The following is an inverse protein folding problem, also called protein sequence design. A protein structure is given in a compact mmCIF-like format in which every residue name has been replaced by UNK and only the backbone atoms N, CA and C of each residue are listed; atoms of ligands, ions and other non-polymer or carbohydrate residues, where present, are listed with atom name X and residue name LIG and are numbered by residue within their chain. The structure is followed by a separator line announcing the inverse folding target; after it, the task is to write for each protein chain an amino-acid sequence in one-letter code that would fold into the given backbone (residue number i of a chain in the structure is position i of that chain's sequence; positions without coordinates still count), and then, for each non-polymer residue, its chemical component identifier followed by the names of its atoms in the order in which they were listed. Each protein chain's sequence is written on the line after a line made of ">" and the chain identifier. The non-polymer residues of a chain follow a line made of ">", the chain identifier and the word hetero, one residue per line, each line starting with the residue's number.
data_IF_171384987727
#
_entry.id   IF_171384987727
#
_cell.length_a   1.000
_cell.length_b   1.000
_cell.length_c   1.000
_cell.angle_alpha   90.00
_cell.angle_beta   90.00
_cell.angle_gamma   90.00
#
_symmetry.space_group_name_H-M   'P 1'
#
loop_
_entity.id
_entity.type
_entity.pdbx_description
1 polymer ?
#
# COMPACT_ATOMS: atom_id res chain seq x y z
N UNK A 1 -6.59 8.62 -3.33
CA UNK A 1 -6.02 9.13 -3.53
C UNK A 1 -5.82 10.35 -4.03
N UNK A 2 -4.64 11.19 -3.93
CA UNK A 2 -4.16 12.68 -4.22
C UNK A 2 -3.39 11.89 -5.53
N UNK A 3 -3.84 12.10 -6.58
CA UNK A 3 -2.91 12.08 -7.71
C UNK A 3 -2.41 13.24 -8.35
N UNK A 4 -1.08 12.49 -8.27
CA UNK A 4 0.22 13.80 -9.12
C UNK A 4 0.37 13.69 -10.56
N UNK A 5 -0.45 12.66 -11.23
CA UNK A 5 -0.25 12.89 -13.22
C UNK A 5 -1.68 13.59 -13.62
N UNK A 6 -0.95 14.23 -14.83
CA UNK A 6 -2.21 15.01 -15.26
C UNK A 6 -2.19 14.06 -16.92
N UNK A 7 -3.10 14.16 -17.62
CA UNK A 7 -3.50 13.83 -18.70
C UNK A 7 -3.80 15.04 -19.95
N UNK A 8 -2.97 14.64 -20.78
CA UNK A 8 -3.45 16.02 -21.99
C UNK A 8 -4.37 15.50 -22.69
N UNK A 9 -5.02 16.09 -23.87
CA UNK A 9 -6.26 15.95 -24.54
C UNK A 9 -5.44 15.38 -26.15
N UNK A 10 -4.05 15.04 -26.04
CA UNK A 10 -3.33 13.93 -27.05
C UNK A 10 -3.17 12.79 -26.31
N UNK A 11 -3.66 12.75 -25.15
CA UNK A 11 -3.02 11.00 -24.39
C UNK A 11 -2.19 11.01 -23.61
N UNK A 12 -1.26 12.34 -23.81
CA UNK A 12 0.28 11.90 -22.89
C UNK A 12 -0.07 12.61 -21.54
N UNK A 13 0.48 11.66 -20.76
CA UNK A 13 0.71 11.57 -19.51
C UNK A 13 1.88 12.55 -19.08
N UNK A 14 1.32 13.13 -17.63
CA UNK A 14 2.85 14.59 -17.20
C UNK A 14 2.53 14.09 -15.58
N UNK A 15 3.66 14.82 -15.22
CA UNK A 15 3.42 14.87 -13.43
C UNK A 15 2.40 16.84 -13.33
N UNK A 16 1.77 16.81 -12.47
CA UNK A 16 0.52 18.04 -12.11
C UNK A 16 2.01 19.16 -11.23
N UNK A 17 2.09 20.25 -11.82
CA UNK A 17 3.27 21.05 -11.31
C UNK A 17 2.21 21.75 -10.28
N UNK A 18 1.27 21.85 -10.21
CA UNK A 18 0.78 22.46 -8.51
C UNK A 18 1.16 21.20 -7.57
N UNK A 19 1.27 20.45 -7.62
CA UNK A 19 1.79 19.55 -6.57
C UNK A 19 2.80 19.27 -6.19
N UNK A 20 3.95 20.10 -6.84
CA UNK A 20 5.07 20.28 -6.74
C UNK A 20 6.24 21.59 -7.04
N UNK A 21 5.26 22.50 -6.02
CA UNK A 21 5.84 24.22 -6.10
C UNK A 21 7.68 24.51 -5.89
N UNK A 22 7.97 24.89 -6.35
CA UNK A 22 7.68 26.20 -7.16
C UNK A 22 7.62 25.60 -8.78
N UNK A 23 7.82 24.44 -9.07
CA UNK A 23 8.25 24.01 -10.73
C UNK A 23 6.88 24.36 -11.31
N UNK A 24 7.64 25.19 -12.80
CA UNK A 24 6.93 25.21 -13.88
C UNK A 24 6.51 24.14 -14.21
N UNK A 25 4.89 23.72 -14.73
CA UNK A 25 4.61 22.74 -15.64
C UNK A 25 5.45 22.87 -17.65
N UNK A 26 5.87 23.89 -17.94
CA UNK A 26 5.90 24.09 -19.06
C UNK A 26 7.89 23.35 -18.93
N UNK A 27 8.80 23.47 -18.23
CA UNK A 27 9.80 22.85 -17.51
C UNK A 27 9.45 21.68 -17.28
N UNK A 28 8.50 21.49 -16.37
CA UNK A 28 8.30 19.66 -16.06
C UNK A 28 7.61 18.27 -17.21
N UNK A 29 7.04 19.71 -18.32
CA UNK A 29 6.78 19.05 -19.22
C UNK A 29 8.07 18.71 -20.57
N UNK A 30 8.62 19.71 -20.60
CA UNK A 30 9.96 19.05 -21.21
C UNK A 30 10.90 17.95 -20.62
N UNK A 31 10.96 18.60 -19.52
CA UNK A 31 12.51 17.50 -18.69
C UNK A 31 11.27 16.16 -18.97
N UNK A 32 9.89 15.47 -19.15
CA UNK A 32 9.40 14.64 -19.05
C UNK A 32 9.38 13.94 -20.11
N UNK A 33 9.69 14.86 -21.24
CA UNK A 33 8.87 14.65 -22.86
C UNK A 33 10.47 13.87 -23.09
N UNK A 34 11.60 14.53 -22.99
CA UNK A 34 12.86 14.55 -23.47
C UNK A 34 13.55 13.46 -22.39
N UNK A 35 12.80 12.75 -21.53
CA UNK A 35 13.19 11.68 -21.06
C UNK A 35 12.45 10.35 -21.36
N UNK A 36 12.97 9.40 -21.88
CA UNK A 36 12.14 8.09 -22.22
C UNK A 36 11.46 7.19 -20.66
N UNK A 37 12.56 7.05 -19.88
CA UNK A 37 12.39 6.26 -18.78
C UNK A 37 11.58 6.91 -17.66
N UNK A 38 11.50 8.69 -17.76
CA UNK A 38 11.12 9.71 -17.21
C UNK A 38 9.18 9.38 -17.35
N UNK A 39 9.10 9.59 -18.68
CA UNK A 39 7.95 9.48 -19.53
C UNK A 39 6.90 8.16 -18.93
N UNK A 40 8.10 6.96 -19.24
CA UNK A 40 7.40 5.56 -18.80
C UNK A 40 6.80 5.64 -17.14
N UNK A 41 7.89 5.73 -16.58
CA UNK A 41 7.58 6.02 -15.37
C UNK A 41 6.23 6.86 -14.43
N UNK A 42 6.10 7.93 -15.51
CA UNK A 42 4.76 8.58 -15.19
C UNK A 42 3.73 8.07 -15.63
N UNK A 43 3.80 7.11 -16.77
CA UNK A 43 2.61 6.39 -17.49
C UNK A 43 2.47 5.48 -16.56
N UNK A 44 3.06 4.44 -16.17
CA UNK A 44 2.99 3.72 -15.09
C UNK A 44 2.44 4.41 -13.70
N UNK A 45 2.93 5.16 -13.53
CA UNK A 45 2.27 6.28 -12.10
C UNK A 45 1.06 6.02 -12.66
N UNK A 46 0.46 6.59 -13.46
CA UNK A 46 -0.97 6.86 -14.27
C UNK A 46 -1.65 5.59 -13.83
N UNK A 47 -1.26 5.08 -14.20
CA UNK A 47 -1.87 3.45 -14.64
C UNK A 47 -2.59 3.20 -13.42
N UNK A 48 -1.61 3.14 -11.93
CA UNK A 48 -1.38 2.92 -10.69
C UNK A 48 -2.88 3.86 -10.08
N UNK A 49 -2.42 4.94 -10.46
CA UNK A 49 -3.30 6.13 -9.92
C UNK A 49 -5.19 5.52 -9.85
N UNK A 50 -5.45 5.16 -11.65
CA UNK A 50 -6.36 4.91 -12.36
C UNK A 50 -6.91 3.76 -11.71
N UNK A 51 -6.00 2.60 -11.37
CA UNK A 51 -6.35 1.58 -11.03
C UNK A 51 -7.01 1.42 -9.28
N UNK A 52 -6.15 2.53 -8.37
CA UNK A 52 -6.30 2.58 -7.05
C UNK A 52 -8.11 3.47 -7.13
N UNK A 53 -8.48 4.77 -8.27
CA UNK A 53 -9.24 5.35 -8.31
C UNK A 53 -10.22 4.54 -8.23
N UNK A 54 -10.49 3.44 -9.46
CA UNK A 54 -11.44 2.24 -9.90
C UNK A 54 -11.36 1.48 -8.68
N UNK A 55 -10.85 1.25 -7.58
CA UNK A 55 -10.70 0.26 -6.69
C UNK A 55 -10.11 -0.98 -7.32
N UNK A 56 -9.46 -1.27 -8.04
CA UNK A 56 -8.61 -2.60 -8.21
C UNK A 56 -7.40 -3.03 -7.90
N UNK A 57 -6.73 -1.81 -7.11
CA UNK A 57 -6.00 -2.04 -5.93
C UNK A 57 -6.64 -3.18 -5.00
N UNK A 58 -5.73 -3.71 -4.32
CA UNK A 58 -5.69 -4.50 -3.04
C UNK A 58 -4.49 -3.98 -1.60
N UNK A 59 -5.76 -3.09 -1.07
CA UNK A 59 -4.90 -2.89 0.07
C UNK A 59 -4.78 -3.77 1.36
N UNK A 60 -3.26 -4.03 1.51
CA UNK A 60 -3.07 -4.98 2.70
C UNK A 60 -3.13 -4.07 3.83
N UNK A 61 -3.22 -4.85 4.95
CA UNK A 61 -3.38 -4.51 6.11
C UNK A 61 -2.06 -4.26 7.04
N UNK A 62 -1.63 -5.18 6.10
CA UNK A 62 0.09 -4.68 6.80
C UNK A 62 1.14 -4.54 5.77
N UNK A 63 2.67 -4.86 5.67
CA UNK A 63 3.54 -4.94 4.73
C UNK A 63 4.22 -5.93 5.95
N UNK A 64 6.02 -6.66 4.49
CA UNK A 64 6.62 -7.08 5.40
C UNK A 64 7.43 -6.18 5.98
N UNK A 65 8.01 -6.87 6.91
CA UNK A 65 8.84 -6.43 8.51
C UNK A 65 7.75 -6.00 9.53
N UNK A 66 6.79 -5.71 9.35
CA UNK A 66 5.69 -5.15 10.34
C UNK A 66 5.80 -6.40 11.27
N UNK A 67 5.42 -6.15 12.56
CA UNK A 67 5.10 -6.78 13.60
C UNK A 67 3.87 -7.01 14.24
N UNK A 68 3.30 -8.04 13.94
CA UNK A 68 1.90 -8.44 14.08
C UNK A 68 1.83 -9.09 15.59
N UNK A 69 0.72 -8.91 15.92
CA UNK A 69 0.72 -8.83 17.68
C UNK A 69 -0.88 -9.48 17.76
N UNK A 70 -0.59 -10.99 17.63
CA UNK A 70 -1.76 -11.94 17.92
C UNK A 70 -2.51 -12.39 18.85
N UNK A 71 -3.79 -12.34 19.45
CA UNK A 71 -4.39 -13.02 20.69
C UNK A 71 -4.58 -14.54 20.54
N UNK A 72 -3.80 -15.23 21.42
CA UNK A 72 -4.18 -16.50 21.92
C UNK A 72 -4.22 -17.01 23.35
N UNK A 73 -5.48 -17.56 23.36
CA UNK A 73 -5.40 -18.03 25.07
C UNK A 73 -5.10 -17.28 25.55
N UNK A 74 -5.63 -15.92 25.39
CA UNK A 74 -5.54 -14.77 26.51
C UNK A 74 -4.13 -14.29 26.73
N UNK A 75 -2.91 -14.41 25.60
CA UNK A 75 -2.05 -13.80 26.05
C UNK A 75 -1.83 -12.84 24.32
N UNK A 76 -0.94 -12.03 24.38
CA UNK A 76 -0.29 -11.47 23.25
C UNK A 76 0.60 -11.94 22.87
N UNK A 77 0.86 -12.05 21.40
CA UNK A 77 2.20 -12.76 21.05
C UNK A 77 2.77 -11.78 19.85
N UNK A 78 3.58 -11.45 19.95
CA UNK A 78 4.17 -10.48 19.08
C UNK A 78 5.35 -11.67 17.76
N UNK A 79 5.12 -11.45 16.21
CA UNK A 79 6.07 -12.24 15.32
C UNK A 79 5.94 -11.30 14.37
N UNK A 80 6.86 -11.13 13.34
CA UNK A 80 7.61 -10.45 12.44
C UNK A 80 6.60 -11.01 11.07
N UNK A 81 6.05 -9.78 10.02
CA UNK A 81 5.55 -10.72 8.95
C UNK A 81 6.66 -10.65 8.14
N UNK A 82 6.97 -11.88 7.38
CA UNK A 82 8.14 -12.39 6.27
C UNK A 82 7.42 -11.97 4.98
N UNK A 83 6.27 -12.56 4.73
CA UNK A 83 5.65 -12.95 3.42
C UNK A 83 4.09 -12.18 3.34
N UNK A 84 3.61 -11.60 2.16
CA UNK A 84 2.47 -11.69 2.33
C UNK A 84 2.11 -12.29 0.94
N UNK A 85 0.90 -13.36 0.77
CA UNK A 85 0.52 -13.93 -0.58
C UNK A 85 -0.50 -14.29 -0.69
N UNK A 86 -0.65 -13.87 -2.23
CA UNK A 86 -2.59 -14.42 -2.77
C UNK A 86 -2.34 -15.99 -2.56
N UNK A 87 -3.21 -16.62 -2.47
CA UNK A 87 -3.71 -18.04 -2.18
C UNK A 87 -4.85 -18.35 -3.43
N UNK A 88 -5.52 -17.53 -3.82
CA UNK A 88 -6.75 -17.53 -4.79
C UNK A 88 -7.83 -17.74 -3.45
N UNK A 89 -8.01 -17.90 -2.75
CA UNK A 89 -8.85 -18.11 -1.77
C UNK A 89 -8.92 -17.11 -0.94
N UNK A 90 -7.68 -15.88 -0.45
CA UNK A 90 -7.74 -14.95 0.11
C UNK A 90 -6.49 -14.73 0.23
N UNK A 91 -6.06 -13.19 0.91
CA UNK A 91 -4.86 -13.18 1.38
C UNK A 91 -4.19 -13.20 2.47
N UNK A 92 -3.09 -13.99 2.85
CA UNK A 92 -2.09 -14.75 4.30
C UNK A 92 -0.59 -14.29 3.92
N UNK A 93 -0.92 -13.64 5.64
CA UNK A 93 0.59 -13.22 6.10
C UNK A 93 1.20 -14.38 7.02
N UNK A 94 2.32 -14.66 6.25
CA UNK A 94 3.49 -15.70 7.14
C UNK A 94 4.43 -15.01 7.53
N UNK A 95 4.67 -15.87 9.26
CA UNK A 95 5.24 -15.20 10.32
C UNK A 95 6.44 -15.47 10.30
N UNK A 96 7.78 -14.73 11.55
CA UNK A 96 8.69 -15.14 11.43
C UNK A 96 8.82 -16.53 12.25
N UNK A 97 8.07 -17.00 13.52
CA UNK A 97 7.92 -18.07 14.33
C UNK A 97 7.32 -19.35 13.32
N UNK A 98 6.99 -19.26 11.95
CA UNK A 98 6.22 -20.27 11.18
C UNK A 98 4.80 -20.49 11.30
N UNK A 99 4.45 -19.09 11.86
CA UNK A 99 2.54 -19.43 11.99
C UNK A 99 2.36 -18.13 10.37
N UNK A 100 0.59 -18.67 10.08
CA UNK A 100 0.27 -17.76 8.99
C UNK A 100 -0.96 -17.47 9.85
N UNK A 101 -0.94 -16.08 9.14
CA UNK A 101 -2.96 -15.60 9.46
C UNK A 101 -3.31 -15.04 8.48
N UNK A 102 -4.73 -15.05 8.35
CA UNK A 102 -5.64 -14.64 7.28
C UNK A 102 -5.73 -12.82 7.22
N UNK A 103 -5.42 -12.44 6.35
CA UNK A 103 -5.38 -11.07 6.09
C UNK A 103 -7.06 -10.22 6.90
N UNK A 104 -7.88 -11.42 6.17
CA UNK A 104 -9.01 -10.42 7.06
C UNK A 104 -9.11 -10.86 8.52
N UNK A 105 -8.16 -11.41 9.20
CA UNK A 105 -8.09 -11.65 10.64
C UNK A 105 -7.60 -10.17 11.13
N UNK A 106 -7.30 -9.05 10.88
CA UNK A 106 -6.46 -8.19 11.14
C UNK A 106 -7.46 -7.26 11.40
N UNK A 107 -7.46 -6.88 12.75
CA UNK A 107 -8.33 -6.04 13.80
C UNK A 107 -9.37 -6.96 14.05
N UNK A 108 -8.95 -8.09 14.51
CA UNK A 108 -10.35 -9.02 15.25
C UNK A 108 -9.17 -9.85 15.95
N UNK A 109 -8.50 -10.34 16.11
CA UNK A 109 -7.36 -11.37 16.65
C UNK A 109 -5.69 -11.25 16.16
N UNK A 110 -5.62 -10.43 14.77
CA UNK A 110 -3.99 -10.08 14.60
C UNK A 110 -4.20 -8.52 14.70
N UNK A 111 -3.30 -7.58 15.18
CA UNK A 111 -3.40 -5.98 15.75
C UNK A 111 -1.54 -6.01 14.96
N UNK A 112 -1.40 -4.50 14.48
CA UNK A 112 -0.53 -4.53 13.97
C UNK A 112 0.66 -3.16 15.22
N UNK A 113 -0.52 -2.89 16.49
CA UNK A 113 0.22 -2.36 17.43
C UNK A 113 -0.01 -2.98 19.04
N UNK A 114 0.50 -3.56 19.82
CA UNK A 114 0.34 -3.67 21.30
C UNK A 114 -0.46 -3.20 21.81
N UNK A 115 -0.89 -2.20 21.88
CA UNK A 115 -1.75 -1.07 22.59
C UNK A 115 -3.23 -1.61 22.02
N UNK A 116 -2.88 -1.61 21.09
CA UNK A 116 -4.63 -2.43 20.38
C UNK A 116 -5.11 -3.97 19.90
N UNK A 117 -4.05 -4.44 20.27
CA UNK A 117 -3.96 -6.23 20.56
C UNK A 117 -4.19 -5.88 22.15
N UNK A 118 -3.74 -5.88 22.84
CA UNK A 118 -3.94 -5.08 24.78
C UNK A 118 -5.32 -4.85 25.15
N UNK A 119 -6.21 -3.57 24.09
CA UNK A 119 -7.39 -3.63 24.31
C UNK A 119 -8.75 -4.12 23.78
N UNK A 120 -8.39 -5.04 23.03
CA UNK A 120 -8.85 -5.74 21.93
C UNK A 120 -9.21 -7.28 23.48
N UNK A 121 -7.95 -7.92 24.37
CA UNK A 121 -7.65 -8.70 25.02
C UNK A 121 -8.74 -8.34 26.33
N UNK A 122 -8.68 -7.04 26.37
CA UNK A 122 -8.98 -6.21 27.99
C UNK A 122 -10.98 -6.96 27.69
N UNK A 123 -11.41 -6.04 26.56
CA UNK A 123 -12.55 -6.05 26.28
C UNK A 123 -13.46 -7.48 25.42
N UNK A 124 -12.59 -8.53 26.14
CA UNK A 124 -13.31 -9.95 25.43
C UNK A 124 -13.66 -10.38 27.10
#
# INVERSE_FOLDING_TARGET
>A
MNRLTKQYGNGNWTLDASKFPPIDQTVLDSEIRNSEPIRAAVERLAEYEDAEERGQLVHLPCKVGDTAYRILAGMVLPSVILMVADKGNGYFAFLEDGMVVSLCDFGKSVFLTLETAQQALKGE
#
